data_IF_733477133356
#
_entry.id   IF_733477133356
#
_cell.length_a   1.000
_cell.length_b   1.000
_cell.length_c   1.000
_cell.angle_alpha   90.00
_cell.angle_beta   90.00
_cell.angle_gamma   90.00
#
_symmetry.space_group_name_H-M   'P 1'
#
loop_
_entity.id
_entity.type
_entity.pdbx_description
1 polymer ?
#
# COMPACT_ATOMS: atom_id res chain seq x y z
N UNK A 1 -12.60 -4.43 6.44
CA UNK A 1 -11.48 -4.93 5.30
C UNK A 1 -10.21 -4.69 5.30
N UNK A 2 -10.13 -3.25 4.87
CA UNK A 2 -8.60 -2.77 4.74
C UNK A 2 -8.12 -2.98 6.16
N UNK A 3 -8.69 -2.04 7.16
CA UNK A 3 -7.86 -2.10 8.49
C UNK A 3 -7.50 -3.88 8.76
N UNK A 4 -8.37 -4.51 8.64
CA UNK A 4 -8.21 -6.44 9.08
C UNK A 4 -6.80 -6.43 8.54
N UNK A 5 -6.69 -6.25 7.02
CA UNK A 5 -5.29 -6.31 6.54
C UNK A 5 -4.05 -5.66 6.87
N UNK A 6 -4.45 -4.48 7.27
CA UNK A 6 -3.46 -4.07 8.32
C UNK A 6 -2.78 -4.15 9.52
N UNK A 7 -3.80 -4.76 9.87
CA UNK A 7 -3.56 -5.69 11.59
C UNK A 7 -3.28 -6.98 10.86
N UNK A 8 -3.06 -7.04 10.29
CA UNK A 8 -2.40 -8.32 9.77
C UNK A 8 -1.01 -8.56 8.41
N UNK A 9 -0.61 -7.61 8.43
CA UNK A 9 0.14 -6.64 7.16
C UNK A 9 1.89 -7.28 8.47
N UNK A 10 2.64 -8.27 7.72
CA UNK A 10 3.47 -8.42 7.72
C UNK A 10 4.92 -6.87 8.04
N UNK A 11 4.37 -6.17 7.20
CA UNK A 11 5.61 -4.94 7.30
C UNK A 11 5.28 -4.08 8.45
N UNK A 12 3.76 -4.12 9.10
CA UNK A 12 3.58 -3.14 10.26
C UNK A 12 3.34 -1.73 9.76
N UNK A 13 4.28 -1.24 10.16
CA UNK A 13 3.86 0.39 10.11
C UNK A 13 5.03 0.54 8.93
N UNK A 14 5.90 -0.32 8.76
CA UNK A 14 7.44 -0.24 7.75
C UNK A 14 6.45 -0.62 6.50
N UNK A 15 4.98 -0.42 6.05
CA UNK A 15 4.57 -1.15 4.82
C UNK A 15 5.15 0.10 3.86
N UNK A 16 5.36 -0.86 2.85
CA UNK A 16 5.72 0.13 1.43
C UNK A 16 4.14 0.26 0.46
N UNK A 17 4.30 1.02 -0.37
CA UNK A 17 3.19 1.85 -1.10
C UNK A 17 2.13 0.09 -1.72
N UNK A 18 1.32 -0.15 -1.02
CA UNK A 18 0.55 -1.19 -2.00
C UNK A 18 0.42 -1.49 -3.74
N UNK A 19 0.88 -0.61 -4.18
CA UNK A 19 1.28 -0.71 -6.10
C UNK A 19 3.17 -1.57 -6.02
N UNK A 20 3.81 -1.56 -4.73
CA UNK A 20 4.97 -1.98 -5.50
C UNK A 20 5.06 -3.22 -4.15
N UNK A 21 4.44 -3.44 -3.57
CA UNK A 21 4.49 -4.84 -2.37
C UNK A 21 4.59 -6.34 -2.89
N UNK A 22 5.49 -6.56 -2.37
CA UNK A 22 5.82 -8.07 -2.83
C UNK A 22 4.67 -8.74 -2.51
N UNK A 23 4.00 -8.55 -1.60
CA UNK A 23 3.10 -9.73 -0.75
C UNK A 23 1.66 -9.61 -1.19
N UNK A 24 1.27 -10.84 -1.68
CA UNK A 24 -0.28 -10.56 -2.40
C UNK A 24 -1.00 -10.45 -1.22
N UNK A 25 -1.74 -9.62 -0.68
CA UNK A 25 -2.40 -9.68 0.52
C UNK A 25 -4.14 -9.03 0.35
N UNK A 26 -4.67 -8.22 -0.95
CA UNK A 26 -5.40 -8.02 -0.90
C UNK A 26 -6.10 -8.95 -2.18
N UNK A 27 -7.67 -8.74 -2.11
CA UNK A 27 -8.40 -10.09 -3.10
C UNK A 27 -8.10 -9.11 -4.75
N UNK A 28 -7.93 -9.60 -5.59
CA UNK A 28 -8.08 -9.32 -6.82
C UNK A 28 -9.29 -8.42 -7.67
N UNK A 29 -10.75 -8.42 -6.80
CA UNK A 29 -11.66 -7.99 -7.12
C UNK A 29 -11.56 -6.07 -6.25
N UNK A 30 -10.36 -6.61 -5.01
CA UNK A 30 -10.52 -5.05 -4.23
C UNK A 30 -9.43 -4.16 -5.15
N UNK A 31 -8.39 -4.73 -5.42
CA UNK A 31 -7.23 -4.56 -5.99
C UNK A 31 -7.35 -3.80 -7.37
N UNK A 32 -8.56 -4.00 -8.16
CA UNK A 32 -9.20 -3.62 -9.11
C UNK A 32 -9.58 -2.16 -9.30
N UNK A 33 -10.84 -2.32 -8.31
CA UNK A 33 -11.30 -0.96 -7.56
C UNK A 33 -10.22 -0.35 -7.21
N UNK A 34 -9.32 -0.46 -6.09
CA UNK A 34 -8.50 0.69 -6.03
C UNK A 34 -7.91 1.32 -6.81
N UNK A 35 -7.79 0.50 -7.99
CA UNK A 35 -6.99 1.14 -9.26
C UNK A 35 -7.65 1.81 -9.55
N UNK A 36 -8.97 1.61 -9.85
CA UNK A 36 -9.89 2.57 -10.42
C UNK A 36 -10.31 3.85 -9.31
N UNK A 37 -10.24 3.79 -8.26
CA UNK A 37 -10.08 4.77 -7.54
C UNK A 37 -8.63 5.95 -7.61
N UNK A 38 -7.71 5.21 -7.65
CA UNK A 38 -6.63 6.39 -7.81
C UNK A 38 -6.20 6.60 -9.42
N UNK A 39 -6.83 6.16 -10.31
CA UNK A 39 -6.95 6.56 -11.53
C UNK A 39 -7.50 7.55 -11.73
N UNK A 40 -8.99 8.00 -11.11
CA UNK A 40 -9.96 9.06 -10.66
C UNK A 40 -9.36 10.25 -9.99
N UNK A 41 -8.93 9.86 -8.36
CA UNK A 41 -8.60 10.82 -7.78
C UNK A 41 -7.40 10.87 -7.94
N UNK A 42 -6.07 10.22 -8.23
CA UNK A 42 -4.73 10.87 -8.08
C UNK A 42 -4.53 11.98 -8.82
N UNK A 43 -5.08 12.26 -10.04
CA UNK A 43 -4.97 13.17 -10.72
C UNK A 43 -5.53 14.99 -10.57
N UNK A 44 -6.60 14.68 -10.05
CA UNK A 44 -7.22 15.62 -9.07
C UNK A 44 -6.66 16.05 -8.10
N UNK A 45 -5.77 14.99 -6.64
CA UNK A 45 -5.20 15.07 -5.63
C UNK A 45 -4.34 16.29 -6.21
N UNK A 46 -3.69 16.81 -7.14
CA UNK A 46 -2.56 17.57 -7.55
C UNK A 46 -3.45 19.16 -7.25
N UNK A 47 -4.30 19.25 -7.88
CA UNK A 47 -5.10 20.38 -7.48
C UNK A 47 -5.64 20.48 -6.29
N UNK A 48 -6.25 20.24 -5.59
CA UNK A 48 -6.95 20.26 -4.27
C UNK A 48 -6.06 20.04 -3.38
N UNK A 49 -5.39 19.13 -3.01
CA UNK A 49 -4.62 18.28 -2.10
C UNK A 49 -3.12 18.81 -2.58
N UNK A 50 -2.17 19.48 -3.15
CA UNK A 50 -1.05 19.37 -3.50
C UNK A 50 -0.24 19.13 -2.90
N UNK A 51 0.05 19.30 -1.46
CA UNK A 51 0.92 18.68 -0.53
C UNK A 51 0.78 17.25 -0.22
N UNK A 52 -0.68 16.64 -0.33
CA UNK A 52 -0.63 15.64 -0.01
C UNK A 52 -0.29 14.50 -1.68
N UNK A 53 -0.54 15.12 -2.95
CA UNK A 53 0.20 14.41 -3.90
C UNK A 53 1.28 14.49 -3.54
N UNK A 54 1.81 15.29 -3.60
CA UNK A 54 3.45 15.30 -3.62
C UNK A 54 3.90 14.07 -2.26
N UNK A 55 3.65 14.25 -0.84
CA UNK A 55 3.78 12.83 -0.14
C UNK A 55 3.52 11.74 -0.89
N UNK A 56 1.86 11.61 -1.05
CA UNK A 56 1.62 10.37 -2.04
C UNK A 56 2.53 9.93 -3.07
N UNK A 57 3.40 11.00 -4.24
CA UNK A 57 3.86 10.58 -5.08
C UNK A 57 5.22 10.03 -4.49
N UNK A 58 6.24 10.64 -3.64
CA UNK A 58 7.31 10.16 -2.78
C UNK A 58 6.88 9.06 -2.34
N UNK A 59 5.83 8.92 -1.61
CA UNK A 59 5.54 7.28 -0.51
C UNK A 59 5.77 6.29 -2.15
N UNK A 60 5.05 6.50 -3.50
CA UNK A 60 4.67 5.69 -4.31
C UNK A 60 6.47 5.81 -4.89
N UNK A 61 7.55 5.93 -4.62
CA UNK A 61 8.40 6.06 -5.38
C UNK A 61 9.68 5.53 -4.28
N UNK A 62 9.02 5.01 -2.99
CA UNK A 62 10.19 4.62 -1.95
C UNK A 62 10.50 3.28 -2.48
N UNK A 63 11.68 2.51 -2.31
CA UNK A 63 12.26 0.83 -1.93
C UNK A 63 11.18 0.02 -0.93
N UNK A 64 11.16 -1.08 -1.64
CA UNK A 64 10.06 -1.75 -0.97
C UNK A 64 11.51 -2.53 0.32
N UNK A 65 11.03 -1.99 1.52
CA UNK A 65 11.95 -2.34 2.29
C UNK A 65 12.26 -4.08 2.70
N UNK A 66 12.72 -5.04 3.30
CA UNK A 66 13.00 -6.35 3.59
C UNK A 66 11.86 -6.84 4.20
N UNK A 67 11.62 -8.25 3.67
CA UNK A 67 10.63 -8.92 4.16
C UNK A 67 10.96 -9.39 5.76
N UNK A 68 10.08 -9.15 6.90
CA UNK A 68 10.73 -9.55 8.49
C UNK A 68 10.84 -11.21 8.47
N UNK A 69 11.50 -11.34 9.01
CA UNK A 69 12.39 -12.82 9.26
C UNK A 69 10.44 -13.12 9.69
N UNK A 70 10.88 -14.64 8.75
CA UNK A 70 9.74 -15.39 9.28
C UNK A 70 9.64 -16.29 11.05
N UNK A 71 9.30 -15.82 11.45
CA UNK A 71 8.66 -16.66 12.84
C UNK A 71 8.26 -17.46 12.67
N UNK A 72 9.52 -18.64 13.05
CA UNK A 72 9.07 -20.38 12.63
C UNK A 72 8.30 -20.90 13.86
N UNK A 73 6.83 -20.70 14.40
CA UNK A 73 6.63 -21.29 15.33
C UNK A 73 6.72 -22.98 14.76
N UNK A 74 7.48 -23.59 15.25
CA UNK A 74 7.87 -25.25 15.71
C UNK A 74 7.64 -25.35 16.34
N UNK A 75 6.32 -25.65 17.21
CA UNK A 75 5.89 -27.05 17.95
C UNK A 75 6.05 -28.31 17.90
#
# INVERSE_FOLDING_TARGET
YAYKRLDKCRYGEEKPACKQCPIHCYQPVKRAAMKQVMRWAGPRMLIYHPYLAIRHLIDDKKPVPALPAKKSKRL
#
